data_IF_327297664652
#
_entry.id   IF_327297664652
#
_cell.length_a   1.000
_cell.length_b   1.000
_cell.length_c   1.000
_cell.angle_alpha   90.00
_cell.angle_beta   90.00
_cell.angle_gamma   90.00
#
_symmetry.space_group_name_H-M   'P 1'
#
loop_
_entity.id
_entity.type
_entity.pdbx_description
1 polymer ?
#
# COMPACT_ATOMS: atom_id res chain seq x y z
N UNK A 1 -51.68 39.04 -21.66
CA UNK A 1 -51.66 38.13 -21.10
C UNK A 1 -50.29 37.63 -21.08
N UNK A 2 -49.19 37.88 -20.16
CA UNK A 2 -48.06 37.83 -20.05
C UNK A 2 -47.33 37.05 -18.82
N UNK A 3 -48.91 37.05 -17.58
CA UNK A 3 -47.72 36.48 -15.89
C UNK A 3 -48.37 34.55 -15.96
N UNK A 4 -48.71 34.06 -17.43
CA UNK A 4 -49.05 32.84 -16.91
C UNK A 4 -47.47 32.38 -17.53
N UNK A 5 -47.26 32.78 -18.39
CA UNK A 5 -45.85 31.94 -19.00
C UNK A 5 -44.64 31.77 -18.26
N UNK A 6 -44.37 33.42 -17.16
CA UNK A 6 -43.39 33.18 -16.40
C UNK A 6 -43.26 32.40 -14.82
N UNK A 7 -44.16 32.09 -14.71
CA UNK A 7 -44.41 31.15 -13.65
C UNK A 7 -44.22 29.71 -14.07
N UNK A 8 -44.65 29.53 -15.22
CA UNK A 8 -44.05 27.76 -15.55
C UNK A 8 -42.58 27.93 -15.98
N UNK A 9 -41.88 28.65 -16.39
CA UNK A 9 -40.42 28.26 -16.21
C UNK A 9 -39.80 28.45 -15.13
N UNK A 10 -40.15 29.24 -14.15
CA UNK A 10 -39.91 29.56 -13.03
C UNK A 10 -39.68 27.35 -12.34
N UNK A 11 -40.92 27.05 -12.64
CA UNK A 11 -40.97 25.31 -11.89
C UNK A 11 -40.28 24.54 -12.46
N UNK A 12 -40.34 25.32 -13.91
CA UNK A 12 -39.02 23.97 -14.34
C UNK A 12 -37.79 24.05 -14.25
N UNK A 13 -37.47 25.59 -14.07
CA UNK A 13 -36.14 25.60 -13.37
C UNK A 13 -35.46 25.43 -12.58
N UNK A 14 -36.62 25.07 -11.39
CA UNK A 14 -36.61 24.58 -9.82
C UNK A 14 -36.89 22.80 -10.04
N UNK A 15 -36.94 22.00 -10.74
CA UNK A 15 -37.18 20.91 -11.12
C UNK A 15 -36.11 20.14 -11.60
N UNK A 16 -35.31 21.16 -11.78
CA UNK A 16 -34.03 20.92 -13.06
C UNK A 16 -32.64 21.26 -11.95
N UNK A 17 -33.01 21.96 -10.79
CA UNK A 17 -32.30 22.21 -9.65
C UNK A 17 -32.04 20.98 -8.75
N UNK A 18 -33.14 20.58 -8.36
CA UNK A 18 -33.59 19.17 -7.99
C UNK A 18 -32.94 17.68 -8.58
N UNK A 19 -32.39 17.82 -9.14
CA UNK A 19 -32.26 16.78 -10.08
C UNK A 19 -30.35 16.68 -10.07
N UNK A 20 -30.08 17.61 -10.18
CA UNK A 20 -28.53 17.57 -10.28
C UNK A 20 -28.11 17.48 -8.50
N UNK A 21 -28.56 17.69 -7.37
CA UNK A 21 -27.84 17.41 -6.48
C UNK A 21 -28.11 16.09 -5.41
N UNK A 22 -28.68 14.98 -5.88
CA UNK A 22 -29.13 14.19 -4.69
C UNK A 22 -28.96 12.76 -5.35
N UNK A 23 -28.40 12.66 -6.88
CA UNK A 23 -27.90 11.02 -6.99
C UNK A 23 -26.70 10.69 -6.02
N UNK A 24 -25.84 11.74 -5.91
CA UNK A 24 -24.43 11.32 -5.04
C UNK A 24 -24.67 11.05 -3.59
N UNK A 25 -26.19 11.46 -3.27
CA UNK A 25 -26.22 11.50 -1.68
C UNK A 25 -26.79 10.69 -1.07
N UNK A 26 -27.29 9.46 -2.27
CA UNK A 26 -28.44 8.53 -1.60
C UNK A 26 -27.27 7.30 -1.69
N UNK A 27 -25.92 6.93 -2.64
CA UNK A 27 -25.09 6.14 -2.66
C UNK A 27 -24.44 6.47 -1.50
N UNK A 28 -23.89 7.63 -0.36
CA UNK A 28 -23.38 7.81 0.51
C UNK A 28 -24.31 7.45 1.44
N UNK A 29 -25.31 7.07 1.48
CA UNK A 29 -25.91 6.85 2.99
C UNK A 29 -26.25 5.01 3.29
N UNK A 30 -25.56 4.46 2.13
CA UNK A 30 -25.21 2.74 2.28
C UNK A 30 -24.37 2.54 2.50
N UNK A 31 -23.22 2.85 2.35
CA UNK A 31 -21.46 2.76 2.55
C UNK A 31 -21.19 4.06 3.46
N UNK A 32 -20.13 3.22 4.41
CA UNK A 32 -19.41 3.98 4.58
C UNK A 32 -17.90 3.07 4.65
N UNK A 33 -17.07 4.07 4.67
CA UNK A 33 -15.54 3.79 4.83
C UNK A 33 -14.07 4.27 5.82
N UNK A 34 -13.41 3.49 6.00
CA UNK A 34 -12.47 3.45 7.20
C UNK A 34 -11.42 2.85 6.36
N UNK A 35 -10.46 3.59 6.78
CA UNK A 35 -8.49 3.50 6.35
C UNK A 35 -8.05 2.99 7.24
N UNK A 36 -6.72 1.76 6.97
CA UNK A 36 -6.39 1.54 7.99
C UNK A 36 -4.75 1.75 7.67
N UNK A 37 -4.21 2.83 8.15
CA UNK A 37 -2.52 3.10 7.94
C UNK A 37 -1.59 1.53 8.15
N UNK A 38 -0.58 1.12 7.42
CA UNK A 38 0.28 0.39 7.70
C UNK A 38 1.54 1.00 7.69
N UNK A 39 2.38 1.17 9.04
CA UNK A 39 3.72 1.59 8.97
C UNK A 39 4.62 0.85 9.14
N UNK A 40 5.60 0.93 8.04
CA UNK A 40 6.85 -0.19 8.19
C UNK A 40 7.72 0.39 8.53
N UNK A 41 8.69 -0.13 9.54
CA UNK A 41 9.94 0.68 9.54
C UNK A 41 10.66 -0.73 9.91
N UNK A 42 11.92 -0.67 8.60
CA UNK A 42 12.61 -1.85 8.34
C UNK A 42 14.39 -1.56 8.48
N UNK A 43 15.06 -2.07 9.65
CA UNK A 43 16.52 -1.53 10.33
C UNK A 43 16.93 -3.18 9.77
N UNK A 44 17.88 -2.97 8.92
CA UNK A 44 19.24 -3.46 8.15
C UNK A 44 20.01 -3.38 8.30
N UNK A 45 20.77 -4.34 8.97
CA UNK A 45 22.48 -4.56 9.58
C UNK A 45 23.28 -4.86 8.88
N UNK A 46 24.32 -5.17 8.59
CA UNK A 46 24.98 -5.53 7.60
C UNK A 46 24.42 -6.04 6.40
N UNK A 47 23.39 -5.46 5.65
CA UNK A 47 22.57 -5.93 4.62
C UNK A 47 23.59 -5.37 2.72
N UNK A 48 23.03 -6.97 2.27
CA UNK A 48 24.31 -6.95 0.79
C UNK A 48 22.91 -6.83 -0.06
N UNK A 49 23.10 -5.78 -0.89
CA UNK A 49 21.96 -5.91 -2.27
C UNK A 49 22.83 -6.90 -3.39
N UNK A 50 21.87 -7.63 -4.47
CA UNK A 50 20.21 -7.39 -4.38
C UNK A 50 20.16 -8.57 -3.60
N UNK A 51 19.10 -8.13 -2.98
CA UNK A 51 18.71 -9.18 -1.58
C UNK A 51 16.51 -8.50 -1.82
N UNK A 52 15.85 -10.07 -1.55
CA UNK A 52 14.67 -10.07 -1.25
C UNK A 52 14.24 -9.88 0.34
N UNK A 53 13.01 -8.73 0.68
CA UNK A 53 13.02 -8.93 2.93
C UNK A 53 11.40 -8.98 2.54
N UNK A 54 11.24 -9.14 3.61
CA UNK A 54 9.48 -9.58 4.13
C UNK A 54 9.42 -8.53 4.93
N UNK A 55 7.48 -8.10 5.32
CA UNK A 55 7.61 -8.07 6.39
C UNK A 55 5.75 -8.68 6.40
N UNK A 56 5.84 -9.08 7.82
CA UNK A 56 4.42 -9.32 8.02
C UNK A 56 3.17 -8.21 8.14
N UNK A 57 1.82 -8.43 7.94
CA UNK A 57 0.75 -7.82 8.32
C UNK A 57 -0.57 -8.80 8.86
N UNK A 58 -1.02 -8.32 9.57
CA UNK A 58 -2.68 -9.50 10.08
C UNK A 58 -3.70 -7.95 10.30
N UNK A 59 -4.46 -7.95 9.87
CA UNK A 59 -5.14 -7.40 9.75
C UNK A 59 -6.44 -7.68 10.94
N UNK A 60 -6.47 -8.73 11.28
CA UNK A 60 -7.22 -9.11 12.50
C UNK A 60 -7.05 -8.17 13.99
N UNK A 61 -5.76 -7.83 13.60
CA UNK A 61 -4.92 -7.27 15.48
C UNK A 61 -5.92 -5.52 15.36
N UNK A 62 -6.66 -4.95 14.17
CA UNK A 62 -7.27 -4.00 13.88
C UNK A 62 -8.58 -3.85 14.59
N UNK A 63 -9.34 -3.32 15.18
CA UNK A 63 -10.21 -3.34 15.63
C UNK A 63 -11.78 -3.40 14.73
N UNK A 64 -11.36 -2.03 13.88
CA UNK A 64 -12.23 -1.82 13.01
C UNK A 64 -12.21 -2.49 11.71
N UNK A 65 -11.76 -3.38 11.57
CA UNK A 65 -11.88 -4.07 10.64
C UNK A 65 -12.33 -5.32 10.92
N UNK A 66 -11.86 -5.85 12.44
CA UNK A 66 -12.44 -7.28 12.93
C UNK A 66 -14.52 -7.25 12.51
N UNK A 67 -14.50 -5.45 13.45
CA UNK A 67 -15.98 -5.32 13.63
C UNK A 67 -16.73 -5.16 12.22
N UNK A 68 -15.99 -4.94 10.97
CA UNK A 68 -16.94 -4.97 9.79
C UNK A 68 -16.78 -5.37 8.76
N UNK A 69 -15.49 -6.82 9.10
CA UNK A 69 -15.00 -7.74 8.29
C UNK A 69 -16.01 -8.55 7.11
N UNK A 70 -17.57 -8.90 7.78
CA UNK A 70 -18.74 -9.22 7.57
C UNK A 70 -19.18 -8.60 6.05
N UNK A 71 -19.22 -6.98 6.44
CA UNK A 71 -20.06 -5.88 5.53
C UNK A 71 -19.05 -5.65 4.83
N UNK A 72 -17.83 -5.79 4.64
CA UNK A 72 -16.84 -5.27 3.95
C UNK A 72 -16.65 -5.03 2.60
N UNK A 73 -17.40 -4.45 1.77
CA UNK A 73 -17.85 -4.30 0.11
C UNK A 73 -16.70 -4.48 -1.00
N UNK A 74 -15.58 -3.46 -0.46
CA UNK A 74 -14.49 -3.31 -0.53
C UNK A 74 -13.24 -3.19 -0.46
N UNK A 75 -11.79 -3.28 -0.85
CA UNK A 75 -10.41 -3.35 -0.31
C UNK A 75 -9.92 -2.35 -1.15
N UNK A 76 -8.87 -1.33 -1.03
CA UNK A 76 -8.10 -0.48 -2.16
C UNK A 76 -7.19 -0.09 -1.44
N UNK A 77 -5.96 -0.35 -2.01
CA UNK A 77 -4.57 -0.12 -1.44
C UNK A 77 -4.46 1.76 -1.82
N UNK A 78 -4.72 2.78 -1.63
CA UNK A 78 -5.15 4.14 -2.08
C UNK A 78 -3.94 4.65 -1.85
N UNK A 79 -2.60 4.37 -1.15
CA UNK A 79 -1.79 4.93 -1.06
C UNK A 79 -0.33 3.69 0.04
N UNK A 80 0.64 4.11 -1.46
CA UNK A 80 1.96 3.39 -0.98
C UNK A 80 3.14 4.49 -0.94
N UNK A 81 3.94 4.23 0.00
CA UNK A 81 4.74 5.65 0.26
C UNK A 81 6.00 4.49 0.18
N UNK A 82 7.66 4.88 -0.05
CA UNK A 82 8.81 4.51 0.30
C UNK A 82 9.94 5.58 0.29
N UNK A 83 9.81 5.48 1.48
CA UNK A 83 11.90 6.62 1.67
C UNK A 83 12.78 5.51 2.48
N UNK A 84 14.21 6.69 2.33
CA UNK A 84 15.24 5.50 3.55
C UNK A 84 15.98 7.14 3.90
N UNK A 85 15.41 6.62 5.58
CA UNK A 85 15.77 7.35 6.63
C UNK A 85 17.39 7.59 7.22
N UNK A 86 17.59 6.39 7.10
CA UNK A 86 19.53 6.31 6.66
C UNK A 86 20.23 5.25 6.20
N UNK A 87 21.41 5.44 5.54
CA UNK A 87 21.64 4.61 4.68
C UNK A 87 23.66 5.01 5.23
N UNK A 88 24.39 3.81 5.34
CA UNK A 88 25.65 3.39 6.00
C UNK A 88 26.33 2.43 4.91
N UNK A 89 27.46 2.93 3.97
CA UNK A 89 28.09 2.24 3.46
C UNK A 89 28.88 0.76 4.33
N UNK A 90 29.24 0.03 3.79
CA UNK A 90 30.02 -1.23 4.80
C UNK A 90 31.59 -0.82 5.09
N UNK A 91 32.13 0.41 4.67
CA UNK A 91 33.20 0.77 5.22
C UNK A 91 32.51 2.17 6.44
N UNK A 92 31.81 1.99 6.70
CA UNK A 92 30.86 2.57 7.65
C UNK A 92 31.16 4.21 7.51
N UNK A 93 31.29 4.51 6.84
CA UNK A 93 30.70 6.03 5.67
C UNK A 93 29.00 6.20 5.89
N UNK A 94 28.36 7.07 6.92
CA UNK A 94 27.20 7.55 6.42
C UNK A 94 27.07 8.17 5.10
N UNK A 95 25.70 8.26 4.26
CA UNK A 95 25.93 8.41 2.51
C UNK A 95 25.44 9.68 3.17
N UNK A 96 25.64 10.85 2.50
CA UNK A 96 25.64 12.45 2.37
C UNK A 96 25.04 12.55 0.81
N UNK A 97 23.69 12.63 0.86
CA UNK A 97 22.80 13.12 -0.69
C UNK A 97 22.82 14.12 -1.45
N UNK A 98 24.49 15.23 -0.55
CA UNK A 98 24.62 16.29 -1.40
C UNK A 98 26.26 16.18 -2.58
N UNK A 99 26.51 14.49 -1.86
CA UNK A 99 28.14 14.52 -2.48
C UNK A 99 28.33 12.77 -3.09
N UNK A 100 27.15 12.03 -2.45
CA UNK A 100 27.30 10.72 -2.91
C UNK A 100 26.46 10.53 -3.84
N UNK A 101 26.65 9.58 -4.81
CA UNK A 101 25.64 8.91 -6.14
C UNK A 101 25.40 7.56 -5.63
N UNK A 102 24.51 7.03 -5.64
CA UNK A 102 23.77 5.73 -5.41
C UNK A 102 22.81 5.74 -6.23
N UNK A 103 22.84 4.96 -7.53
CA UNK A 103 21.60 4.29 -8.01
C UNK A 103 21.49 2.56 -7.74
N UNK A 104 20.77 2.39 -7.71
CA UNK A 104 19.87 1.23 -7.06
C UNK A 104 19.19 1.25 -8.28
N UNK A 105 19.28 -0.65 -9.48
CA UNK A 105 18.87 -0.43 -10.30
C UNK A 105 17.25 -0.62 -10.70
N UNK A 106 16.73 -1.68 -9.44
CA UNK A 106 15.26 -1.33 -9.37
C UNK A 106 15.20 -1.62 -7.83
N UNK A 107 13.99 -1.24 -7.38
CA UNK A 107 13.53 -1.56 -5.86
C UNK A 107 11.65 -1.67 -6.67
N UNK A 108 11.77 -2.77 -6.08
CA UNK A 108 10.05 -3.87 -6.01
C UNK A 108 9.52 -4.11 -5.05
N UNK A 109 8.27 -4.15 -5.09
CA UNK A 109 7.16 -3.58 -3.57
C UNK A 109 6.31 -4.88 -4.44
N UNK A 110 5.58 -6.07 -3.76
CA UNK A 110 4.93 -6.65 -4.02
C UNK A 110 4.14 -7.17 -2.38
N UNK A 111 2.24 -7.13 -2.63
CA UNK A 111 1.80 -8.01 -1.63
C UNK A 111 1.88 -9.50 -2.02
N UNK A 112 2.22 -10.68 -1.35
CA UNK A 112 1.84 -11.89 -1.02
C UNK A 112 0.96 -12.12 -0.09
N UNK A 113 -0.17 -12.80 -0.37
CA UNK A 113 -1.22 -13.40 0.84
C UNK A 113 -0.62 -14.69 1.51
N UNK A 114 -0.85 -14.48 3.16
CA UNK A 114 -0.63 -15.40 3.44
C UNK A 114 -1.95 -16.29 4.58
N UNK A 115 -1.16 -17.74 4.39
CA UNK A 115 -1.71 -18.58 4.83
C UNK A 115 -1.32 -19.06 6.31
N UNK A 116 -2.48 -19.88 7.45
CA UNK A 116 -1.86 -20.11 8.70
C UNK A 116 -1.07 -21.38 8.13
N UNK A 117 0.19 -21.91 8.83
CA UNK A 117 0.97 -23.34 8.63
C UNK A 117 -0.14 -24.32 9.16
N UNK A 118 -0.39 -25.72 8.20
CA UNK A 118 -1.23 -26.77 8.95
C UNK A 118 -0.69 -26.84 10.64
N UNK A 119 -1.56 -27.38 11.09
CA UNK A 119 -1.75 -28.12 12.37
C UNK A 119 -1.20 -26.58 13.60
N UNK A 120 -1.09 -25.77 13.10
CA UNK A 120 -1.30 -24.06 14.21
C UNK A 120 -2.53 -24.14 14.65
N UNK A 121 -3.18 -24.21 16.28
CA UNK A 121 -4.30 -23.82 16.83
C UNK A 121 -4.18 -22.55 16.47
N UNK A 122 -4.92 -21.24 16.42
CA UNK A 122 -4.93 -19.39 16.44
C UNK A 122 -3.57 -19.21 16.17
N UNK A 123 -2.93 -19.47 15.17
CA UNK A 123 -1.86 -18.83 14.55
C UNK A 123 -2.03 -17.35 14.87
N UNK A 124 -0.74 -16.51 15.41
CA UNK A 124 -0.76 -15.36 15.69
C UNK A 124 0.82 -14.88 15.19
N UNK A 125 1.40 -15.17 15.47
CA UNK A 125 2.93 -14.91 15.24
C UNK A 125 3.55 -14.77 13.87
N UNK A 126 4.15 -14.05 13.34
CA UNK A 126 4.42 -14.23 11.87
C UNK A 126 4.90 -15.43 11.11
N UNK A 127 5.92 -16.44 12.70
CA UNK A 127 6.23 -17.83 12.01
C UNK A 127 5.32 -18.24 11.60
N UNK A 128 3.93 -18.46 12.36
CA UNK A 128 2.97 -19.30 12.31
C UNK A 128 2.57 -19.11 10.27
N UNK A 129 2.19 -18.52 9.57
CA UNK A 129 2.02 -17.99 8.31
C UNK A 129 3.30 -18.67 7.53
N UNK A 130 2.55 -19.05 6.28
CA UNK A 130 3.66 -19.00 5.12
C UNK A 130 2.85 -18.51 3.95
N UNK A 131 3.77 -18.19 2.75
CA UNK A 131 2.74 -17.86 1.53
C UNK A 131 1.82 -18.61 0.57
N UNK A 132 0.78 -17.66 0.59
CA UNK A 132 -0.42 -18.71 0.18
C UNK A 132 -0.01 -18.90 -1.91
N UNK A 133 0.89 -20.17 -1.98
CA UNK A 133 0.90 -20.04 -3.11
C UNK A 133 0.31 -20.38 -4.32
N UNK A 134 -1.31 -20.51 -3.34
CA UNK A 134 -2.93 -21.21 -4.72
C UNK A 134 -2.94 -19.05 -4.63
N UNK A 135 -2.45 -18.12 -4.65
CA UNK A 135 -2.88 -16.53 -4.75
C UNK A 135 -1.92 -16.28 -6.11
N UNK A 136 -2.21 -15.42 -6.33
CA UNK A 136 -0.74 -14.73 -7.19
C UNK A 136 -0.48 -13.31 -6.32
N UNK A 137 0.86 -13.19 -6.89
CA UNK A 137 1.74 -12.45 -6.18
C UNK A 137 1.42 -10.85 -6.74
N UNK A 138 1.49 -10.02 -6.30
CA UNK A 138 0.37 -8.39 -6.82
C UNK A 138 1.87 -7.36 -6.90
N UNK A 139 2.40 -7.01 -8.01
CA UNK A 139 3.11 -6.09 -8.15
C UNK A 139 2.25 -4.74 -7.16
N UNK A 140 3.08 -4.01 -6.04
CA UNK A 140 2.48 -2.62 -5.84
C UNK A 140 3.27 -1.87 -6.58
N UNK A 141 4.52 -1.99 -6.92
CA UNK A 141 4.89 -0.63 -7.83
C UNK A 141 6.22 -1.05 -7.90
N UNK A 142 6.93 -0.78 -8.67
CA UNK A 142 8.56 -0.48 -9.57
C UNK A 142 8.70 0.57 -9.92
N UNK A 143 10.19 0.80 -8.56
CA UNK A 143 11.19 1.86 -9.19
C UNK A 143 12.15 1.75 -9.48
N UNK A 144 11.98 2.29 -11.26
CA UNK A 144 13.91 1.97 -11.83
C UNK A 144 14.44 3.06 -11.75
N UNK A 145 16.16 2.31 -11.75
CA UNK A 145 16.83 4.02 -11.41
C UNK A 145 16.70 4.38 -10.24
N UNK A 146 16.85 3.80 -9.26
CA UNK A 146 16.27 4.49 -7.94
C UNK A 146 17.71 5.75 -7.80
N UNK A 147 17.37 6.77 -7.52
CA UNK A 147 18.67 7.37 -6.99
C UNK A 147 18.50 7.69 -5.62
N UNK A 148 19.69 7.08 -4.65
CA UNK A 148 18.82 6.98 -3.32
C UNK A 148 18.53 8.28 -2.44
N UNK A 149 19.41 9.17 -3.31
CA UNK A 149 19.11 10.83 -2.65
C UNK A 149 17.99 11.45 -3.28
N UNK A 150 17.34 10.92 -4.09
CA UNK A 150 16.19 11.79 -4.63
C UNK A 150 15.19 10.86 -3.03
N UNK A 151 15.17 9.91 -2.56
CA UNK A 151 14.32 8.65 -1.38
C UNK A 151 14.89 9.02 -0.25
N UNK A 152 16.10 10.13 -0.35
CA UNK A 152 16.74 10.05 1.55
C UNK A 152 15.94 11.17 2.22
N UNK A 153 15.21 10.40 3.30
CA UNK A 153 14.47 11.33 3.89
C UNK A 153 13.28 12.15 3.05
N UNK A 154 12.62 11.63 2.20
CA UNK A 154 11.27 12.05 0.98
C UNK A 154 10.56 11.32 1.04
N UNK A 155 9.38 11.44 1.55
CA UNK A 155 8.48 10.78 1.34
C UNK A 155 7.51 10.53 0.03
N UNK A 156 8.00 11.68 -1.00
CA UNK A 156 7.05 11.69 -2.42
C UNK A 156 6.54 10.89 -3.14
N UNK A 157 6.50 9.41 -2.95
CA UNK A 157 7.00 8.35 -3.91
C UNK A 157 5.52 7.66 -3.59
N UNK A 158 4.45 8.64 -3.92
CA UNK A 158 2.62 8.13 -3.77
C UNK A 158 2.54 6.99 -4.52
N UNK A 159 1.93 6.53 -4.88
CA UNK A 159 1.25 5.32 -5.77
C UNK A 159 -0.22 5.34 -5.74
N UNK A 160 -0.86 4.93 -6.59
CA UNK A 160 -1.91 4.61 -6.96
C UNK A 160 -1.70 3.31 -7.53
N UNK A 161 -2.29 2.50 -6.66
CA UNK A 161 -2.56 0.66 -7.01
C UNK A 161 -4.19 0.38 -8.16
N UNK A 162 -3.36 -0.52 -9.16
CA UNK A 162 -4.55 -0.71 -9.84
C UNK A 162 -5.71 -1.17 -9.80
N UNK A 163 -6.78 -1.43 -10.48
CA UNK A 163 -8.36 -1.54 -9.40
C UNK A 163 -8.08 -3.08 -9.85
N UNK A 164 -7.45 -3.93 -10.28
CA UNK A 164 -7.46 -5.26 -10.50
C UNK A 164 -7.13 -5.92 -9.28
N UNK A 165 -6.10 -5.62 -8.63
CA UNK A 165 -5.50 -5.58 -6.85
C UNK A 165 -6.26 -5.76 -6.08
N UNK A 166 -7.15 -4.28 -6.12
CA UNK A 166 -8.64 -3.86 -4.91
C UNK A 166 -9.42 -4.83 -5.05
N UNK A 167 -9.76 -5.81 -6.26
CA UNK A 167 -10.80 -6.62 -6.03
C UNK A 167 -10.48 -7.92 -5.78
N UNK A 168 -9.35 -8.84 -6.03
CA UNK A 168 -8.78 -9.98 -5.58
C UNK A 168 -8.43 -9.14 -4.01
N UNK A 169 -8.11 -8.12 -3.27
CA UNK A 169 -7.66 -7.34 -2.10
C UNK A 169 -8.38 -7.64 -1.16
N UNK A 170 -10.30 -7.42 -2.20
CA UNK A 170 -11.33 -7.77 -1.72
C UNK A 170 -11.77 -9.27 -1.06
N UNK A 171 -11.63 -9.69 -2.07
CA UNK A 171 -12.26 -11.34 -1.86
C UNK A 171 -11.40 -12.20 -0.56
N UNK A 172 -10.18 -12.18 -1.01
CA UNK A 172 -9.34 -12.48 -0.39
C UNK A 172 -9.45 -11.78 1.36
N UNK A 173 -8.85 -10.92 1.56
CA UNK A 173 -9.37 -10.00 3.14
C UNK A 173 -10.41 -10.65 4.23
N UNK A 174 -11.36 -10.63 3.23
CA UNK A 174 -12.60 -11.49 3.95
C UNK A 174 -12.07 -13.01 4.52
N UNK A 175 -11.00 -13.26 4.23
CA UNK A 175 -11.42 -14.92 4.54
C UNK A 175 -9.63 -14.97 5.48
N UNK A 176 -9.11 -14.97 4.45
CA UNK A 176 -7.60 -14.20 4.99
C UNK A 176 -6.85 -13.11 5.02
N UNK A 177 -7.29 -12.72 6.04
CA UNK A 177 -6.73 -10.93 6.36
C UNK A 177 -5.13 -10.71 6.71
N UNK A 178 -4.16 -11.65 6.10
CA UNK A 178 -2.88 -12.38 6.75
C UNK A 178 -2.18 -11.80 4.92
N UNK A 179 -1.27 -11.19 5.27
CA UNK A 179 -0.42 -10.77 4.09
C UNK A 179 1.38 -10.12 4.10
N UNK A 180 2.45 -10.43 3.32
CA UNK A 180 3.65 -10.67 3.31
C UNK A 180 3.71 -8.97 2.57
N UNK A 181 4.09 -7.86 3.32
CA UNK A 181 4.79 -6.90 2.08
C UNK A 181 6.48 -7.27 1.30
N UNK A 182 6.63 -7.82 0.74
CA UNK A 182 7.61 -8.06 0.36
C UNK A 182 8.63 -7.12 -0.70
N UNK A 183 9.46 -6.52 -0.06
CA UNK A 183 10.70 -5.47 -0.86
C UNK A 183 11.60 -6.66 -1.58
N UNK A 184 12.21 -5.72 -2.80
CA UNK A 184 13.16 -6.69 -3.80
C UNK A 184 14.09 -5.59 -4.51
N UNK A 185 15.17 -5.53 -4.11
CA UNK A 185 16.34 -4.98 -4.66
C UNK A 185 16.97 -5.24 -5.76
N UNK A 186 17.16 -4.73 -6.39
CA UNK A 186 18.14 -4.80 -7.65
C UNK A 186 19.78 -4.37 -6.99
N UNK A 187 20.76 -4.65 -8.08
CA UNK A 187 22.16 -4.24 -8.15
C UNK A 187 22.10 -3.08 -7.98
N UNK A 188 23.79 -2.05 -7.31
CA UNK A 188 23.85 -1.11 -7.50
C UNK A 188 24.31 -0.69 -8.74
N UNK A 189 24.38 0.29 -9.45
CA UNK A 189 25.03 0.63 -10.92
C UNK A 189 26.25 0.90 -10.88
N UNK A 190 26.92 0.38 -12.16
CA UNK A 190 28.71 -0.11 -12.24
C UNK A 190 29.09 -1.13 -10.77
N UNK A 191 27.90 -1.66 -10.19
CA UNK A 191 28.46 -3.02 -9.08
C UNK A 191 29.12 -4.02 -10.30
N UNK A 192 30.74 -4.23 -9.71
CA UNK A 192 31.16 -5.84 -10.59
C UNK A 192 31.33 -6.82 -9.61
N UNK A 193 30.77 -6.96 -8.26
CA UNK A 193 31.02 -8.10 -7.49
C UNK A 193 29.04 -8.54 -7.38
N UNK A 194 29.34 -9.46 -7.15
CA UNK A 194 27.70 -10.47 -6.79
C UNK A 194 26.90 -9.70 -6.14
N UNK A 195 27.39 -8.77 -5.23
CA UNK A 195 27.03 -8.49 -3.90
C UNK A 195 27.83 -7.12 -2.91
N UNK A 196 26.86 -6.05 -2.85
CA UNK A 196 26.84 -4.84 -2.30
C UNK A 196 26.56 -4.82 -0.84
N UNK A 197 27.51 -4.14 0.16
CA UNK A 197 27.39 -4.53 1.44
C UNK A 197 27.31 -2.98 1.86
N UNK A 198 26.13 -2.86 3.07
CA UNK A 198 25.62 -1.57 3.88
C UNK A 198 25.86 -2.17 5.36
N UNK A 199 26.41 -1.29 6.32
CA UNK A 199 26.56 -1.77 7.48
C UNK A 199 25.34 -1.32 8.32
N UNK A 200 24.59 -0.25 7.57
CA UNK A 200 23.10 -0.02 7.90
C UNK A 200 22.39 0.84 6.84
N UNK A 201 20.79 0.10 6.66
CA UNK A 201 19.86 0.88 5.46
C UNK A 201 18.63 0.94 6.82
N UNK A 202 18.29 2.15 6.86
CA UNK A 202 17.12 2.37 7.73
C UNK A 202 15.87 2.60 6.20
N UNK A 203 14.91 1.99 5.93
CA UNK A 203 13.62 2.40 5.55
C UNK A 203 12.57 2.20 6.16
N UNK A 204 11.62 2.99 5.43
CA UNK A 204 10.54 3.41 5.52
C UNK A 204 9.44 3.20 3.86
N UNK A 205 8.50 2.13 4.61
CA UNK A 205 7.45 2.35 3.64
C UNK A 205 6.09 2.27 4.52
N UNK A 206 5.07 2.78 3.97
CA UNK A 206 3.87 3.13 4.06
C UNK A 206 2.63 2.63 3.22
N UNK A 207 1.76 2.02 3.91
CA UNK A 207 0.27 1.84 3.02
C UNK A 207 -0.77 1.91 3.42
N UNK A 208 -1.88 2.33 2.60
CA UNK A 208 -2.86 2.79 3.37
C UNK A 208 -4.36 2.17 2.41
N UNK A 209 -4.44 1.20 3.64
CA UNK A 209 -5.65 0.20 2.85
C UNK A 209 -6.66 0.82 3.32
N UNK A 210 -7.87 1.36 2.02
CA UNK A 210 -9.37 2.12 2.21
C UNK A 210 -10.15 0.98 2.86
N UNK A 211 -10.91 0.30 2.75
CA UNK A 211 -12.24 -0.39 3.44
C UNK A 211 -13.55 0.35 2.91
N UNK A 212 -14.51 -0.09 2.34
CA UNK A 212 -15.85 -0.08 2.02
C UNK A 212 -16.46 -0.76 2.32
N UNK A 213 -17.86 -0.13 3.81
CA UNK A 213 -18.14 -1.28 4.33
C UNK A 213 -19.79 -0.97 4.28
N UNK A 214 -21.09 -2.08 3.56
CA UNK A 214 -22.58 -1.31 3.76
C UNK A 214 -22.76 -1.48 5.29
N UNK A 215 -23.84 -0.31 5.38
CA UNK A 215 -24.84 -0.14 6.72
C UNK A 215 -25.30 -0.86 6.84
#
# INVERSE_FOLDING_TARGET
MYGKRIQIYFVLLFVLFLKACDTDFIGSIQNFRFQIPFYFYVNYFDKSIPDTSQVFANLNEYEEFTKNKSRLEKAEIVQFNYWIDSLVYGNNQPFDPKKDTLVIENVRFFLVFAKPKPNIPNPRDTSDFEPDTTLPTFLLGEFKEVNVSDFYRKPNHIYVISTEISQVLTEVVRNRPYFYLVSEYGKVRGQTTPKKYFSLIFVRFDVVIRFTVSL
#
